data_IF_343942014391
#
_entry.id   IF_343942014391
#
_cell.length_a   1.000
_cell.length_b   1.000
_cell.length_c   1.000
_cell.angle_alpha   90.00
_cell.angle_beta   90.00
_cell.angle_gamma   90.00
#
_symmetry.space_group_name_H-M   'P 1'
#
loop_
_entity.id
_entity.type
_entity.pdbx_description
1 polymer ?
#
# COMPACT_ATOMS: atom_id res chain seq x y z
N UNK A 1 -5.00 -12.32 17.55
CA UNK A 1 -4.73 -11.71 17.83
C UNK A 1 -5.59 -10.46 16.95
N UNK A 2 -6.99 -10.64 16.45
CA UNK A 2 -6.60 -9.21 15.27
C UNK A 2 -6.34 -7.92 15.57
N UNK A 3 -5.33 -7.50 14.91
CA UNK A 3 -4.40 -6.19 15.25
C UNK A 3 -5.27 -5.13 14.93
N UNK A 4 -6.37 -4.29 16.15
CA UNK A 4 -6.90 -3.37 15.85
C UNK A 4 -6.05 -2.14 15.65
N UNK A 5 -5.48 -1.30 14.94
CA UNK A 5 -5.46 0.01 14.54
C UNK A 5 -6.16 0.88 14.80
N UNK A 6 -5.56 1.95 15.76
CA UNK A 6 -6.58 3.08 15.93
C UNK A 6 -6.46 4.27 15.25
N UNK A 7 -7.45 4.74 15.01
CA UNK A 7 -7.28 6.42 14.30
C UNK A 7 -6.05 7.17 14.34
N UNK A 8 -5.71 7.36 14.93
CA UNK A 8 -4.27 8.18 15.22
C UNK A 8 -3.05 7.34 15.29
N UNK A 9 -2.72 6.26 14.84
CA UNK A 9 -1.71 4.98 14.63
C UNK A 9 -2.11 5.13 12.92
N UNK A 10 -3.34 4.92 12.34
CA UNK A 10 -3.64 4.82 10.94
C UNK A 10 -2.60 6.82 9.95
N UNK A 11 -3.36 7.45 10.49
CA UNK A 11 -2.61 8.48 10.59
C UNK A 11 -1.35 9.26 10.60
N UNK A 12 -1.22 8.75 11.83
CA UNK A 12 0.31 8.75 11.58
C UNK A 12 1.48 8.04 10.68
N UNK A 13 0.89 6.53 10.25
CA UNK A 13 1.49 5.80 9.08
C UNK A 13 1.46 6.59 7.52
N UNK A 14 0.07 6.74 7.57
CA UNK A 14 -0.54 7.62 6.29
C UNK A 14 0.53 8.82 6.18
N UNK A 15 0.78 9.70 7.27
CA UNK A 15 1.55 10.96 7.11
C UNK A 15 3.08 10.63 6.61
N UNK A 16 3.17 9.88 7.61
CA UNK A 16 4.79 9.13 7.21
C UNK A 16 5.07 8.67 6.06
N UNK A 17 4.65 8.06 5.86
CA UNK A 17 4.67 7.23 4.42
C UNK A 17 4.36 8.52 3.41
N UNK A 18 3.46 9.55 3.54
CA UNK A 18 3.17 10.54 2.45
C UNK A 18 4.75 11.68 2.66
N UNK A 19 5.18 11.94 3.74
CA UNK A 19 6.10 12.78 3.81
C UNK A 19 7.73 12.02 3.40
N UNK A 20 7.60 10.93 3.31
CA UNK A 20 8.70 10.20 3.58
C UNK A 20 8.90 9.89 1.34
N UNK A 21 8.20 10.12 0.62
CA UNK A 21 7.50 10.21 -0.86
C UNK A 21 8.07 10.90 -1.38
N UNK A 22 7.28 12.76 -0.41
CA UNK A 22 7.54 13.86 -0.71
C UNK A 22 8.91 14.45 -0.74
N UNK A 23 9.60 14.08 0.45
CA UNK A 23 10.75 14.98 0.71
C UNK A 23 12.06 13.80 0.12
N UNK A 24 11.16 12.64 -0.54
CA UNK A 24 12.74 11.96 -1.66
C UNK A 24 12.93 12.01 -2.32
N UNK A 25 14.57 12.58 -3.06
CA UNK A 25 14.97 13.33 -3.78
C UNK A 25 14.92 12.18 -5.09
N UNK A 26 14.17 12.16 -5.99
CA UNK A 26 14.09 11.14 -7.36
C UNK A 26 15.56 11.77 -8.06
N UNK A 27 16.12 12.93 -7.78
CA UNK A 27 17.07 13.08 -9.05
C UNK A 27 18.43 12.25 -8.48
N UNK A 28 18.64 11.34 -7.60
CA UNK A 28 19.49 10.85 -7.27
C UNK A 28 19.07 9.33 -7.76
N UNK A 29 18.53 9.14 -8.23
CA UNK A 29 17.93 8.09 -9.66
C UNK A 29 17.74 8.24 -11.12
N UNK A 30 18.93 9.46 -11.16
CA UNK A 30 19.36 9.86 -12.92
C UNK A 30 19.86 8.31 -13.62
N UNK A 31 20.30 7.36 -12.71
CA UNK A 31 20.75 6.25 -13.90
C UNK A 31 20.12 5.44 -13.14
N UNK A 32 18.88 5.05 -12.65
CA UNK A 32 18.43 3.49 -12.57
C UNK A 32 17.21 3.97 -13.24
N UNK A 33 17.00 2.16 -13.97
CA UNK A 33 15.93 1.94 -14.73
C UNK A 33 15.02 0.86 -13.93
N UNK A 34 13.87 1.16 -13.98
CA UNK A 34 12.84 0.16 -13.18
C UNK A 34 12.15 -0.54 -14.28
N UNK A 35 11.89 -1.66 -14.47
CA UNK A 35 11.48 -2.73 -15.62
C UNK A 35 10.44 -2.25 -15.70
N UNK A 36 9.50 -2.28 -14.40
CA UNK A 36 7.89 -2.04 -14.65
C UNK A 36 7.59 -1.61 -13.05
N UNK A 37 6.53 -1.31 -12.74
CA UNK A 37 5.70 -0.44 -11.63
C UNK A 37 6.11 -1.56 -10.37
N UNK A 38 6.37 -2.40 -10.33
CA UNK A 38 6.62 -3.19 -9.28
C UNK A 38 7.90 -3.21 -9.21
N UNK A 39 8.89 -3.08 -9.87
CA UNK A 39 10.35 -3.21 -9.09
C UNK A 39 10.44 -1.88 -8.79
N UNK A 40 9.91 -0.49 -9.50
CA UNK A 40 9.79 0.67 -8.46
C UNK A 40 9.40 0.92 -7.70
N UNK A 41 8.44 0.13 -6.73
CA UNK A 41 7.44 -0.29 -5.97
C UNK A 41 8.55 -0.90 -4.48
N UNK A 42 9.06 -1.91 -4.86
CA UNK A 42 10.03 -2.29 -4.12
C UNK A 42 11.24 -1.70 -3.83
N UNK A 43 11.85 -0.66 -4.09
CA UNK A 43 12.60 0.43 -3.93
C UNK A 43 12.25 1.39 -3.21
N UNK A 44 10.84 1.94 -3.79
CA UNK A 44 9.85 3.15 -2.66
C UNK A 44 9.47 1.99 -1.44
N UNK A 45 9.22 0.93 -1.03
CA UNK A 45 8.43 0.12 -0.06
C UNK A 45 10.12 0.07 0.45
N UNK A 46 10.91 -0.01 0.65
CA UNK A 46 12.28 0.14 1.35
C UNK A 46 12.92 1.61 2.20
N UNK A 47 12.36 1.97 1.85
CA UNK A 47 12.91 3.72 1.71
C UNK A 47 12.24 3.92 3.04
N UNK A 48 13.58 4.62 4.25
CA UNK A 48 13.61 4.55 5.56
C UNK A 48 12.52 5.90 5.84
N UNK A 49 11.59 5.89 6.76
CA UNK A 49 10.82 6.91 7.31
C UNK A 49 11.65 7.56 8.79
N UNK A 50 10.89 8.34 8.89
CA UNK A 50 11.67 9.14 10.12
C UNK A 50 11.40 8.06 11.64
N UNK A 51 10.85 6.98 11.74
CA UNK A 51 11.04 6.45 12.37
C UNK A 51 11.64 5.62 12.86
N UNK A 52 12.74 5.13 11.76
CA UNK A 52 13.40 4.45 11.20
C UNK A 52 12.64 2.71 11.21
N UNK A 53 11.53 2.92 10.78
CA UNK A 53 10.38 1.93 10.08
C UNK A 53 10.49 2.13 8.44
N UNK A 54 10.83 1.37 7.46
CA UNK A 54 10.70 1.12 5.99
C UNK A 54 8.99 1.49 5.85
N UNK A 55 8.56 1.84 4.75
CA UNK A 55 7.32 2.52 3.83
C UNK A 55 6.65 0.61 4.19
N UNK A 56 7.40 -0.53 3.36
CA UNK A 56 6.85 -1.62 3.92
C UNK A 56 5.89 -2.15 5.11
N UNK A 57 6.96 -1.48 6.53
CA UNK A 57 6.56 -2.08 7.45
C UNK A 57 5.09 -1.21 7.69
N UNK A 58 5.50 -0.27 7.28
CA UNK A 58 4.16 0.80 7.72
C UNK A 58 2.79 -0.04 6.94
N UNK A 59 2.83 -0.44 5.76
CA UNK A 59 1.94 -0.77 4.55
C UNK A 59 1.51 -2.29 5.25
N UNK A 60 2.42 -2.96 5.81
CA UNK A 60 1.79 -3.67 6.86
C UNK A 60 1.19 -3.66 8.14
N UNK A 61 1.34 -3.07 8.98
CA UNK A 61 0.76 -2.24 9.68
C UNK A 61 -0.53 -2.16 9.58
N UNK A 62 -1.04 -1.36 7.91
CA UNK A 62 -2.14 -0.44 8.00
C UNK A 62 -2.83 -1.50 6.40
N UNK A 63 -2.59 -2.98 6.64
CA UNK A 63 -3.26 -3.62 5.38
C UNK A 63 -4.35 -3.49 5.30
N UNK A 64 -5.02 -3.87 6.23
CA UNK A 64 -6.69 -3.74 6.20
C UNK A 64 -7.37 -2.22 6.26
N UNK A 65 -6.67 -1.49 6.01
CA UNK A 65 -7.16 -0.46 5.77
C UNK A 65 -6.90 0.65 4.81
N UNK A 66 -5.78 -0.03 3.78
CA UNK A 66 -5.92 -0.01 2.41
C UNK A 66 -7.03 -0.41 1.47
N UNK A 67 -7.45 1.15 0.82
CA UNK A 67 -8.44 0.84 -0.28
C UNK A 67 -7.93 0.27 -1.42
N UNK A 68 -8.74 -1.18 -2.11
CA UNK A 68 -8.11 -1.99 -2.74
C UNK A 68 -8.58 -1.14 -3.85
N UNK A 69 -8.15 -0.67 -5.05
CA UNK A 69 -8.49 -0.46 -6.01
C UNK A 69 -8.71 -2.29 -7.21
N UNK A 70 -9.49 -2.03 -7.64
CA UNK A 70 -9.49 -3.14 -8.45
C UNK A 70 -8.96 -2.65 -9.69
N UNK A 71 -7.47 -3.11 -9.98
CA UNK A 71 -7.50 -3.00 -11.39
C UNK A 71 -7.28 -4.31 -12.26
N UNK A 72 -6.97 -4.59 -13.17
CA UNK A 72 -6.77 -5.65 -14.02
C UNK A 72 -6.62 -6.78 -13.71
N UNK A 73 -4.84 -6.26 -13.63
CA UNK A 73 -4.51 -7.60 -12.55
C UNK A 73 -4.51 -7.81 -11.21
N UNK A 74 -4.92 -7.06 -10.76
CA UNK A 74 -5.86 -7.46 -8.80
C UNK A 74 -6.93 -8.15 -9.27
N UNK A 75 -7.69 -7.66 -10.08
CA UNK A 75 -8.69 -8.72 -10.43
C UNK A 75 -8.72 -10.21 -10.93
N UNK A 76 -7.47 -9.97 -11.83
CA UNK A 76 -7.21 -11.42 -12.22
C UNK A 76 -6.76 -12.68 -11.39
N UNK A 77 -6.02 -11.98 -10.56
CA UNK A 77 -5.20 -12.69 -9.20
C UNK A 77 -6.53 -13.39 -8.43
N UNK A 78 -7.42 -12.28 -8.15
CA UNK A 78 -8.42 -12.69 -7.27
C UNK A 78 -9.46 -13.69 -7.55
N UNK A 79 -9.49 -13.70 -8.62
CA UNK A 79 -10.62 -15.10 -10.02
C UNK A 79 -9.68 -16.22 -10.41
N UNK A 80 -8.53 -15.75 -10.20
CA UNK A 80 -7.64 -16.99 -10.44
C UNK A 80 -7.42 -17.93 -8.82
N UNK A 81 -7.27 -16.97 -7.75
CA UNK A 81 -6.91 -17.34 -6.21
C UNK A 81 -8.48 -17.98 -5.90
N UNK A 82 -10.09 -17.75 -6.18
CA UNK A 82 -10.97 -18.23 -6.29
C UNK A 82 -11.28 -19.39 -6.42
N UNK A 83 -10.76 -19.68 -8.14
CA UNK A 83 -10.85 -21.16 -8.84
C UNK A 83 -9.39 -22.40 -8.46
N UNK A 84 -9.04 -21.38 -7.25
CA UNK A 84 -8.34 -22.32 -7.00
C UNK A 84 -8.38 -23.36 -5.71
N UNK A 85 -8.39 -25.07 -6.31
CA UNK A 85 -8.66 -26.12 -4.83
C UNK A 85 -7.56 -25.99 -4.34
N UNK A 86 -6.69 -25.62 -4.76
CA UNK A 86 -5.09 -26.39 -3.82
C UNK A 86 -4.77 -25.10 -3.00
N UNK A 87 -4.94 -25.20 -1.25
CA UNK A 87 -4.84 -24.30 -0.25
C UNK A 87 -3.10 -23.42 -0.64
N UNK A 88 -2.24 -24.02 -0.81
CA UNK A 88 -0.86 -23.52 -1.45
C UNK A 88 -0.78 -22.63 -2.29
N UNK A 89 -1.36 -22.88 -3.76
CA UNK A 89 -1.80 -21.62 -4.78
C UNK A 89 -2.05 -20.86 -4.23
N UNK A 90 -4.03 -20.97 -3.84
CA UNK A 90 -4.82 -19.90 -3.25
C UNK A 90 -3.80 -19.13 -2.72
N UNK A 91 -3.15 -19.39 -1.49
CA UNK A 91 -2.33 -18.37 -0.34
C UNK A 91 -1.29 -18.02 -0.86
N UNK A 92 -0.87 -18.51 -1.81
CA UNK A 92 -0.31 -17.26 -3.14
C UNK A 92 -0.52 -16.39 -4.16
N UNK A 93 -1.67 -16.59 -4.44
CA UNK A 93 -2.28 -15.73 -5.36
C UNK A 93 -3.23 -14.82 -4.49
N UNK A 94 -3.58 -15.11 -3.36
CA UNK A 94 -3.76 -14.12 -2.45
C UNK A 94 -3.13 -12.92 -2.09
N UNK A 95 -1.57 -13.57 -1.52
CA UNK A 95 -0.30 -12.66 -1.01
C UNK A 95 -0.42 -12.00 -2.82
N UNK A 96 -0.36 -12.42 -3.66
CA UNK A 96 0.50 -11.72 -4.72
C UNK A 96 -0.61 -10.31 -4.79
N UNK A 97 -2.07 -10.69 -4.94
CA UNK A 97 -3.29 -9.85 -4.80
C UNK A 97 -2.83 -8.53 -4.08
N UNK A 98 -2.82 -8.87 -2.33
CA UNK A 98 -2.40 -8.01 -1.92
C UNK A 98 -1.49 -7.01 -2.24
N UNK A 99 -0.47 -7.82 -2.03
CA UNK A 99 0.93 -6.74 -2.68
C UNK A 99 0.81 -6.06 -3.93
N UNK A 100 -0.15 -6.26 -4.69
CA UNK A 100 -0.39 -5.45 -6.18
C UNK A 100 -1.55 -4.79 -5.37
N UNK A 101 -1.93 -4.67 -4.46
CA UNK A 101 -3.00 -3.42 -4.47
C UNK A 101 -2.49 -2.64 -3.13
N UNK A 102 -0.81 -3.22 -2.53
CA UNK A 102 0.14 -2.22 -1.96
C UNK A 102 0.88 -1.17 -2.83
N UNK A 103 1.58 -1.58 -4.09
CA UNK A 103 1.96 -1.19 -5.16
C UNK A 103 1.09 -0.22 -5.65
N UNK A 104 -0.24 -0.30 -5.99
CA UNK A 104 -1.24 0.71 -6.89
C UNK A 104 -1.84 1.83 -5.65
N UNK A 105 -1.78 1.86 -4.14
CA UNK A 105 -2.25 2.56 -3.38
C UNK A 105 -0.36 3.24 -2.89
N UNK A 106 0.26 2.60 -3.00
CA UNK A 106 1.59 3.45 -2.61
C UNK A 106 1.95 4.38 -4.12
N UNK A 107 1.74 3.96 -4.74
CA UNK A 107 1.62 4.63 -6.37
C UNK A 107 0.59 5.63 -6.12
N UNK A 108 -0.52 5.59 -6.12
CA UNK A 108 -1.41 6.42 -5.57
C UNK A 108 -1.07 7.99 -5.04
N UNK A 109 -0.45 7.40 -3.70
CA UNK A 109 0.25 8.50 -3.02
C UNK A 109 1.60 9.45 -3.47
N UNK A 110 2.09 8.67 -4.01
CA UNK A 110 2.90 9.59 -4.67
C UNK A 110 2.43 10.64 -5.56
N UNK A 111 1.91 10.20 -6.68
CA UNK A 111 0.95 11.05 -7.72
C UNK A 111 -0.09 11.91 -7.14
N UNK A 112 -0.48 12.20 -5.56
CA UNK A 112 -0.88 13.10 -5.72
C UNK A 112 -0.55 14.51 -5.12
N UNK A 113 -1.21 15.02 -5.42
CA UNK A 113 -0.93 16.62 -5.05
C UNK A 113 -1.55 17.25 -4.80
N UNK A 114 -2.41 17.16 -4.63
CA UNK A 114 -3.73 18.17 -4.26
C UNK A 114 -3.89 17.64 -3.09
N UNK A 115 -4.71 18.41 -1.90
CA UNK A 115 -4.90 18.41 -0.27
C UNK A 115 -5.85 17.85 -0.73
N UNK A 116 -7.33 18.08 -1.24
CA UNK A 116 -8.66 17.09 -1.15
C UNK A 116 -8.46 16.27 -1.50
N UNK A 117 -7.50 15.66 -2.50
CA UNK A 117 -7.46 14.07 -2.63
C UNK A 117 -6.28 13.55 -1.66
N UNK A 118 -6.08 14.34 -0.67
CA UNK A 118 -4.80 13.34 0.27
C UNK A 118 -6.06 13.52 1.66
N UNK A 119 -7.13 14.11 1.51
CA UNK A 119 -7.90 14.30 2.41
C UNK A 119 -9.48 13.00 2.37
N UNK A 120 -9.72 13.11 1.04
CA UNK A 120 -10.61 12.17 0.66
C UNK A 120 -9.70 10.54 0.93
N UNK A 121 -8.62 10.15 0.25
CA UNK A 121 -7.75 9.14 0.81
C UNK A 121 -7.55 8.65 2.26
N UNK A 122 -7.38 9.83 3.13
CA UNK A 122 -7.46 9.08 4.80
C UNK A 122 -9.02 9.22 5.40
N UNK A 123 -10.16 9.66 4.84
CA UNK A 123 -10.88 9.55 4.70
C UNK A 123 -11.70 7.87 4.51
N UNK A 124 -11.17 7.57 3.59
CA UNK A 124 -11.58 6.57 2.61
C UNK A 124 -10.97 5.09 3.50
N UNK A 125 -9.56 4.96 3.57
CA UNK A 125 -8.66 4.65 4.44
C UNK A 125 -9.60 4.26 6.53
N UNK A 126 -9.95 5.43 6.84
CA UNK A 126 -10.56 5.50 8.08
C UNK A 126 -12.13 4.51 7.92
N UNK A 127 -12.78 5.09 6.90
CA UNK A 127 -13.86 4.11 6.60
C UNK A 127 -13.73 3.04 6.54
N UNK A 128 -12.42 2.21 6.01
CA UNK A 128 -12.03 1.27 5.69
C UNK A 128 -12.14 0.17 7.29
N UNK A 129 -11.09 0.99 8.12
CA UNK A 129 -10.95 0.79 9.50
C UNK A 129 -11.72 0.67 10.32
N UNK A 130 -12.86 1.56 10.39
CA UNK A 130 -14.06 1.61 10.91
C UNK A 130 -15.12 0.31 10.68
N UNK A 131 -15.34 -0.35 9.07
CA UNK A 131 -15.80 -1.54 8.88
C UNK A 131 -15.31 -2.77 9.09
N UNK A 132 -13.64 -3.44 9.44
CA UNK A 132 -13.01 -3.91 9.70
C UNK A 132 -13.15 -4.42 11.33
N UNK A 133 -13.07 -3.16 12.07
CA UNK A 133 -12.75 -3.20 13.53
C UNK A 133 -14.10 -3.02 14.54
N UNK A 134 -14.87 -2.43 13.96
CA UNK A 134 -16.51 -2.38 14.47
C UNK A 134 -17.17 -3.23 14.08
#
# INVERSE_FOLDING_TARGET
MEKRISHDKLCHYLTCIKNTLNDFDFSSLENVVFFDSHSFYCYLAGLPCKNNNTIEAMLEEIEDCIPFALTHDSFSLFLEAYEEEQSEKMEALRKGFIESCKVDFLLLMLHMEDASQWEHLVDTCENLRQKNYC
#
